data_IF_252277569308
#
_entry.id   IF_252277569308
#
_cell.length_a   1.000
_cell.length_b   1.000
_cell.length_c   1.000
_cell.angle_alpha   90.00
_cell.angle_beta   90.00
_cell.angle_gamma   90.00
#
_symmetry.space_group_name_H-M   'P 1'
#
loop_
_entity.id
_entity.type
_entity.pdbx_description
1 polymer ?
#
# COMPACT_ATOMS: atom_id res chain seq x y z
N UNK A 1 8.34 0.07 8.45
CA UNK A 1 9.81 0.45 9.32
C UNK A 1 10.69 -0.73 8.84
N UNK A 2 10.25 -2.04 8.88
CA UNK A 2 11.12 -2.93 7.97
C UNK A 2 10.38 -3.76 6.74
N UNK A 3 10.41 -2.81 5.32
CA UNK A 3 9.96 -2.96 4.39
C UNK A 3 9.98 -4.44 3.45
N UNK A 4 11.50 -4.40 3.69
CA UNK A 4 12.08 -5.40 2.94
C UNK A 4 13.26 -6.83 3.56
N UNK A 5 13.36 -7.65 3.80
CA UNK A 5 14.99 -8.30 4.36
C UNK A 5 15.63 -9.27 2.73
N UNK A 6 16.80 -9.04 2.93
CA UNK A 6 17.68 -9.79 1.75
C UNK A 6 18.57 -10.40 2.61
N UNK A 7 18.86 -11.58 2.38
CA UNK A 7 19.66 -12.33 2.75
C UNK A 7 20.16 -14.41 2.73
N UNK A 8 20.23 -15.17 3.22
CA UNK A 8 20.78 -16.44 3.66
C UNK A 8 19.45 -17.22 4.11
N UNK A 9 18.78 -17.68 3.41
CA UNK A 9 17.86 -18.14 4.36
C UNK A 9 18.54 -19.41 4.99
N UNK A 10 18.24 -19.38 6.61
CA UNK A 10 18.91 -20.64 7.69
C UNK A 10 18.18 -21.26 8.07
N UNK A 11 16.62 -21.43 7.94
CA UNK A 11 15.28 -22.06 8.39
C UNK A 11 14.42 -21.85 7.72
N UNK A 12 13.68 -23.06 6.84
CA UNK A 12 11.95 -23.03 6.86
C UNK A 12 11.27 -24.10 7.53
N UNK A 13 10.03 -23.43 8.00
CA UNK A 13 9.18 -24.41 8.70
C UNK A 13 7.80 -24.33 8.16
N UNK A 14 6.79 -24.58 8.52
CA UNK A 14 5.49 -24.80 8.25
C UNK A 14 4.56 -23.47 8.11
N UNK A 15 5.30 -22.56 8.72
CA UNK A 15 4.44 -21.18 8.63
C UNK A 15 5.50 -19.61 9.07
N UNK A 16 6.41 -20.27 8.88
CA UNK A 16 8.01 -19.46 9.02
C UNK A 16 9.34 -20.10 8.55
N UNK A 17 9.52 -18.85 8.58
CA UNK A 17 11.36 -19.03 7.71
C UNK A 17 12.75 -17.66 8.49
N UNK A 18 13.86 -18.49 8.75
CA UNK A 18 14.42 -17.52 8.77
C UNK A 18 15.22 -16.65 8.00
N UNK A 19 15.62 -15.95 8.60
CA UNK A 19 16.57 -14.94 7.18
C UNK A 19 17.95 -14.14 8.04
N UNK A 20 19.01 -14.79 7.18
CA UNK A 20 20.33 -14.31 8.25
C UNK A 20 20.68 -12.95 7.42
N UNK A 21 20.92 -12.08 8.22
CA UNK A 21 20.79 -10.51 7.56
C UNK A 21 22.14 -10.38 8.34
N UNK A 22 23.35 -10.15 7.47
CA UNK A 22 24.77 -10.28 8.17
C UNK A 22 24.79 -10.62 9.68
N UNK A 23 24.51 -11.52 10.44
CA UNK A 23 24.60 -12.32 11.39
C UNK A 23 23.56 -12.37 11.90
N UNK A 24 22.46 -11.03 11.97
CA UNK A 24 20.39 -11.22 12.62
C UNK A 24 19.74 -12.01 12.36
N UNK A 25 19.56 -13.44 12.75
CA UNK A 25 17.99 -14.42 12.40
C UNK A 25 17.06 -13.54 12.10
N UNK A 26 16.44 -12.91 11.19
CA UNK A 26 15.06 -12.73 11.32
C UNK A 26 14.33 -13.51 11.10
N UNK A 27 13.50 -14.04 12.24
CA UNK A 27 11.63 -14.63 11.82
C UNK A 27 10.80 -13.73 10.66
N UNK A 28 10.81 -14.64 9.45
CA UNK A 28 9.44 -14.61 9.37
C UNK A 28 8.13 -15.02 9.33
N UNK A 29 7.08 -14.80 9.51
CA UNK A 29 5.66 -15.81 9.20
C UNK A 29 5.55 -15.28 7.94
N UNK A 30 4.93 -16.38 7.23
CA UNK A 30 4.37 -16.31 5.78
C UNK A 30 3.75 -17.31 5.46
N UNK A 31 3.16 -17.33 3.93
CA UNK A 31 2.28 -17.95 3.88
C UNK A 31 2.90 -19.26 3.73
N UNK A 32 1.73 -20.70 3.52
CA UNK A 32 2.96 -21.81 2.80
C UNK A 32 3.57 -21.89 1.10
N UNK A 33 2.35 -20.84 0.47
CA UNK A 33 3.13 -20.65 -1.02
C UNK A 33 4.34 -19.67 -0.85
N UNK A 34 4.37 -19.21 -0.13
CA UNK A 34 5.50 -17.86 0.04
C UNK A 34 7.04 -18.79 0.57
N UNK A 35 6.94 -19.57 1.32
CA UNK A 35 7.46 -20.53 2.38
C UNK A 35 7.95 -21.55 1.05
N UNK A 36 7.37 -21.83 0.14
CA UNK A 36 7.29 -23.32 -0.53
C UNK A 36 8.56 -22.14 -1.76
N UNK A 37 8.74 -21.11 -1.79
CA UNK A 37 10.00 -20.53 -2.75
C UNK A 37 11.04 -20.22 -1.76
N UNK A 38 11.17 -20.39 -0.88
CA UNK A 38 12.71 -20.62 -0.16
C UNK A 38 12.96 -21.78 0.22
N UNK A 39 14.30 -21.55 0.28
CA UNK A 39 15.46 -22.65 0.24
C UNK A 39 16.70 -22.70 1.32
N UNK A 40 16.57 -23.23 2.21
CA UNK A 40 17.58 -23.36 3.06
C UNK A 40 19.12 -23.34 2.37
N UNK A 41 20.35 -21.94 2.75
CA UNK A 41 21.27 -21.90 2.43
C UNK A 41 21.66 -21.28 0.99
N UNK A 42 20.50 -20.80 0.67
CA UNK A 42 20.17 -19.74 -0.68
C UNK A 42 19.75 -18.37 -0.27
N UNK A 43 20.63 -17.58 -1.26
CA UNK A 43 19.64 -16.01 -0.70
C UNK A 43 18.68 -16.07 -1.20
N UNK A 44 18.28 -15.07 -0.77
CA UNK A 44 16.25 -14.90 -0.57
C UNK A 44 16.17 -13.40 -0.61
N UNK A 45 14.98 -12.58 -1.10
CA UNK A 45 14.76 -11.22 -0.71
C UNK A 45 13.15 -11.72 -0.66
N UNK A 46 12.33 -11.15 0.46
CA UNK A 46 11.19 -11.22 0.79
C UNK A 46 10.77 -9.64 0.70
N UNK A 47 9.38 -9.42 0.98
CA UNK A 47 8.60 -7.70 0.96
C UNK A 47 8.18 -8.88 2.32
N UNK A 48 8.27 -7.57 3.53
CA UNK A 48 7.99 -7.81 5.03
C UNK A 48 7.03 -6.20 5.15
N UNK A 49 5.95 -6.92 5.99
CA UNK A 49 5.21 -5.96 6.97
C UNK A 49 5.50 -5.96 8.62
N UNK A 50 6.09 -5.37 9.14
CA UNK A 50 6.16 -5.44 10.75
C UNK A 50 5.13 -5.28 11.66
N UNK A 51 4.32 -5.84 11.87
CA UNK A 51 3.49 -5.58 12.73
C UNK A 51 4.27 -5.22 14.79
N UNK A 52 3.56 -4.23 15.06
CA UNK A 52 4.10 -3.80 16.73
C UNK A 52 3.11 -4.10 17.34
N UNK A 53 3.20 -4.36 18.52
CA UNK A 53 2.12 -4.19 19.42
C UNK A 53 2.99 -3.98 21.02
N UNK A 54 1.91 -3.89 22.37
CA UNK A 54 2.70 -3.69 23.22
C UNK A 54 3.86 -4.38 23.88
N UNK A 55 3.62 -5.56 23.31
CA UNK A 55 4.35 -7.14 24.27
C UNK A 55 5.05 -7.78 22.98
N UNK A 56 5.13 -6.93 21.64
CA UNK A 56 5.76 -8.17 20.31
C UNK A 56 5.46 -7.35 19.32
N UNK A 57 6.51 -7.64 18.26
CA UNK A 57 7.12 -7.03 16.85
C UNK A 57 7.33 -8.26 16.59
N UNK A 58 6.16 -8.68 14.89
CA UNK A 58 6.07 -9.50 14.12
C UNK A 58 6.45 -9.26 13.04
N UNK A 59 7.12 -9.66 12.14
CA UNK A 59 7.58 -9.11 10.35
C UNK A 59 6.89 -10.83 10.08
N UNK A 60 5.80 -10.15 8.84
CA UNK A 60 5.02 -11.46 7.64
C UNK A 60 5.97 -10.45 6.50
N UNK A 61 6.43 -12.14 5.89
CA UNK A 61 6.87 -12.13 4.90
C UNK A 61 5.78 -12.27 3.70
N UNK A 62 6.45 -11.80 2.58
CA UNK A 62 5.83 -11.95 1.14
C UNK A 62 6.76 -12.25 0.47
N UNK A 63 6.06 -12.84 -0.95
CA UNK A 63 7.13 -13.22 -2.28
C UNK A 63 7.54 -11.58 -2.85
N UNK A 64 6.45 -10.76 -2.88
CA UNK A 64 6.29 -9.75 -3.56
C UNK A 64 5.78 -7.97 -2.46
N UNK A 65 5.90 -6.82 -3.24
CA UNK A 65 4.92 -5.62 -2.38
C UNK A 65 3.59 -5.87 -2.71
N UNK A 66 2.95 -6.55 -3.98
CA UNK A 66 1.96 -6.53 -3.93
C UNK A 66 0.99 -7.09 -3.10
N UNK A 67 1.29 -8.46 -2.39
CA UNK A 67 1.24 -9.37 -1.34
C UNK A 67 0.84 -8.09 -0.53
N UNK A 68 2.38 -7.99 0.06
CA UNK A 68 2.67 -6.71 1.14
C UNK A 68 1.54 -5.42 1.04
N UNK A 69 1.08 -5.26 0.09
CA UNK A 69 0.28 -3.68 0.09
C UNK A 69 -1.27 -4.61 0.24
N UNK A 70 -1.35 -5.58 0.12
CA UNK A 70 -2.81 -6.14 -0.24
C UNK A 70 -3.20 -6.96 1.81
N UNK A 71 -1.85 -7.27 2.23
CA UNK A 71 -2.34 -7.55 3.50
C UNK A 71 -2.63 -6.11 4.36
N UNK A 72 -1.16 -5.05 4.09
CA UNK A 72 -2.22 -4.44 4.84
C UNK A 72 -3.11 -3.39 4.69
N UNK A 73 -3.65 -3.28 3.33
CA UNK A 73 -4.90 -2.81 3.06
C UNK A 73 -5.95 -3.80 4.29
N UNK A 74 -5.50 -4.91 4.30
CA UNK A 74 -6.54 -6.04 5.01
C UNK A 74 -6.57 -5.39 6.46
N UNK A 75 -5.19 -5.21 6.78
CA UNK A 75 -5.28 -4.79 8.48
C UNK A 75 -6.54 -3.79 8.94
N UNK A 76 -6.27 -2.36 8.03
CA UNK A 76 -6.60 -1.64 7.74
C UNK A 76 -8.52 -1.83 8.22
N UNK A 77 -9.05 -3.32 7.80
CA UNK A 77 -10.73 -3.63 8.30
C UNK A 77 -10.81 -3.70 9.27
N UNK A 78 -11.41 -3.33 9.95
CA UNK A 78 -12.30 -3.44 11.65
C UNK A 78 -11.90 -5.28 11.91
N UNK A 79 -11.66 -5.44 12.83
CA UNK A 79 -11.70 -6.80 13.30
C UNK A 79 -10.89 -7.88 12.48
N UNK A 80 -10.18 -7.55 11.24
CA UNK A 80 -9.06 -8.61 10.76
C UNK A 80 -8.01 -8.01 11.22
N UNK A 81 -7.10 -9.59 11.88
CA UNK A 81 -5.85 -9.13 12.58
C UNK A 81 -5.01 -9.48 11.44
N UNK A 82 -3.45 -9.77 11.71
CA UNK A 82 -2.55 -10.16 10.78
C UNK A 82 -2.67 -12.01 10.72
N UNK A 83 -3.06 -12.64 11.73
CA UNK A 83 -3.31 -13.77 10.94
C UNK A 83 -3.97 -14.05 10.17
N UNK A 84 -5.86 -13.37 10.32
CA UNK A 84 -6.95 -13.52 9.28
C UNK A 84 -6.15 -12.63 8.13
N UNK A 85 -5.35 -11.78 7.66
CA UNK A 85 -5.32 -11.34 6.53
C UNK A 85 -3.84 -12.43 5.92
N UNK A 86 -3.69 -12.85 6.54
CA UNK A 86 -2.40 -13.98 6.07
C UNK A 86 -3.27 -15.48 5.68
N UNK A 87 -4.18 -15.58 6.37
CA UNK A 87 -5.12 -16.39 5.67
C UNK A 87 -5.97 -16.12 4.71
N UNK A 88 -6.70 -15.16 4.02
CA UNK A 88 -6.73 -14.77 2.99
C UNK A 88 -5.88 -14.81 1.99
N UNK A 89 -4.44 -14.58 2.25
CA UNK A 89 -3.70 -14.40 0.92
C UNK A 89 -3.10 -15.99 0.95
N UNK A 90 -3.54 -16.81 2.20
CA UNK A 90 -3.17 -18.25 2.07
C UNK A 90 -4.36 -18.78 0.89
N UNK A 91 -5.37 -18.39 0.73
CA UNK A 91 -6.58 -18.83 -0.27
C UNK A 91 -6.78 -18.03 -1.43
N UNK A 92 -6.62 -16.77 -1.41
CA UNK A 92 -6.59 -16.27 -2.16
C UNK A 92 -5.23 -14.92 -3.04
N UNK A 93 -5.25 -14.95 -4.26
CA UNK A 93 -4.17 -14.45 -4.71
C UNK A 93 -4.39 -12.89 -4.52
N UNK A 94 -3.63 -12.07 -4.56
CA UNK A 94 -3.51 -10.61 -4.10
C UNK A 94 -4.94 -10.09 -5.58
N UNK A 95 -4.97 -10.48 -6.60
CA UNK A 95 -5.47 -9.71 -7.87
C UNK A 95 -7.34 -10.37 -7.31
N UNK A 96 -7.76 -12.04 -6.75
CA UNK A 96 -8.86 -12.52 -6.30
C UNK A 96 -9.33 -11.53 -5.42
N UNK A 97 -8.35 -11.14 -4.57
CA UNK A 97 -9.03 -10.45 -3.17
C UNK A 97 -9.45 -9.17 -3.74
N UNK A 98 -8.63 -8.08 -4.52
CA UNK A 98 -9.29 -6.68 -5.84
C UNK A 98 -10.15 -7.29 -6.00
N UNK A 99 -10.76 -8.25 -6.81
CA UNK A 99 -12.16 -8.54 -7.57
C UNK A 99 -12.91 -8.86 -6.66
N UNK A 100 -12.66 -9.62 -5.75
CA UNK A 100 -13.64 -9.95 -4.86
C UNK A 100 -14.27 -9.02 -3.96
N UNK A 101 -13.41 -8.05 -3.41
CA UNK A 101 -13.46 -6.69 -2.72
C UNK A 101 -14.87 -5.69 -4.05
N UNK A 102 -14.33 -5.52 -4.98
CA UNK A 102 -14.73 -4.60 -6.08
C UNK A 102 -16.26 -5.18 -6.39
N UNK A 103 -16.37 -6.71 -6.91
CA UNK A 103 -17.74 -7.10 -7.48
C UNK A 103 -18.74 -7.36 -6.34
N UNK A 104 -18.04 -7.16 -4.56
CA UNK A 104 -18.87 -7.54 -3.68
C UNK A 104 -19.15 -8.67 -3.37
N UNK A 105 -18.12 -9.71 -3.54
CA UNK A 105 -18.29 -11.24 -3.51
C UNK A 105 -17.79 -11.55 -2.26
N UNK A 106 -18.97 -11.68 -1.13
CA UNK A 106 -18.49 -12.23 0.48
C UNK A 106 -18.82 -13.50 0.04
N UNK A 107 -18.79 -14.27 -0.54
CA UNK A 107 -18.53 -15.71 -0.31
C UNK A 107 -17.22 -16.31 -0.94
N UNK A 108 -16.43 -15.39 -1.60
CA UNK A 108 -15.06 -15.70 -1.82
C UNK A 108 -14.15 -15.57 -0.36
N UNK A 109 -14.39 -14.34 0.74
CA UNK A 109 -13.74 -14.08 1.80
C UNK A 109 -14.93 -15.35 2.92
N UNK A 110 -16.02 -15.69 3.03
CA UNK A 110 -16.41 -16.57 3.72
C UNK A 110 -15.59 -18.09 3.51
N UNK A 111 -14.88 -18.14 2.25
CA UNK A 111 -13.81 -19.82 2.24
C UNK A 111 -12.89 -19.91 3.22
N UNK A 112 -12.41 -18.44 3.26
CA UNK A 112 -11.38 -18.49 4.61
C UNK A 112 -11.35 -18.84 5.79
N UNK A 113 -11.07 -19.90 6.47
CA UNK A 113 -11.40 -20.52 7.79
C UNK A 113 -10.76 -18.86 8.59
N UNK A 114 -12.21 -18.87 9.48
CA UNK A 114 -12.76 -17.84 11.05
C UNK A 114 -12.89 -16.76 10.05
N UNK A 115 -13.40 -16.76 8.77
CA UNK A 115 -14.56 -15.88 8.29
C UNK A 115 -16.04 -16.06 8.17
N UNK A 116 -16.38 -15.50 9.23
CA UNK A 116 -18.11 -16.04 9.16
C UNK A 116 -18.60 -15.37 8.02
N UNK A 117 -19.89 -15.18 7.51
CA UNK A 117 -21.01 -14.62 6.57
C UNK A 117 -21.12 -12.81 7.58
N UNK A 118 -20.94 -12.67 8.82
CA UNK A 118 -21.26 -11.27 8.83
C UNK A 118 -19.13 -10.63 8.56
N UNK A 119 -18.68 -11.02 8.95
CA UNK A 119 -17.12 -10.64 8.81
C UNK A 119 -16.85 -10.82 7.06
N UNK A 120 -17.12 -11.19 6.09
CA UNK A 120 -17.06 -11.71 5.15
C UNK A 120 -17.90 -10.56 4.27
N UNK A 121 -19.08 -9.84 4.62
CA UNK A 121 -19.95 -8.47 4.41
C UNK A 121 -19.08 -7.35 4.64
N UNK A 122 -18.39 -7.38 6.37
CA UNK A 122 -17.73 -6.31 6.49
C UNK A 122 -16.78 -6.10 5.57
N UNK A 123 -15.71 -6.97 5.41
CA UNK A 123 -14.85 -6.94 4.88
C UNK A 123 -14.70 -6.76 3.11
N UNK A 124 -15.84 -7.04 2.44
CA UNK A 124 -16.04 -6.23 1.22
C UNK A 124 -16.92 -4.68 1.59
N UNK A 125 -17.18 -4.83 2.06
CA UNK A 125 -17.84 -3.29 2.53
C UNK A 125 -16.85 -2.11 2.75
N UNK A 126 -15.70 -2.56 3.42
CA UNK A 126 -14.35 -1.79 4.34
C UNK A 126 -13.25 -1.93 2.75
N UNK A 127 -13.26 -2.83 2.17
CA UNK A 127 -12.85 -2.79 1.21
C UNK A 127 -12.87 -2.06 -0.16
N UNK A 128 -14.28 -1.80 -0.25
CA UNK A 128 -14.58 -1.12 -1.49
C UNK A 128 -14.08 0.11 -1.55
N UNK A 129 -13.90 0.09 -2.91
CA UNK A 129 -12.75 1.86 -3.41
C UNK A 129 -11.01 1.51 -3.02
N UNK A 130 -11.20 0.89 -1.53
CA UNK A 130 -9.36 0.45 -1.58
C UNK A 130 -8.55 -0.24 -2.47
N UNK A 131 -9.16 -0.57 -2.27
CA UNK A 131 -8.43 -2.18 -3.56
C UNK A 131 -8.92 -1.85 -4.75
N UNK A 132 -8.49 -1.67 -6.01
CA UNK A 132 -8.98 -1.61 -7.64
C UNK A 132 -7.85 -2.54 -8.08
N UNK A 133 -8.81 -3.51 -9.12
CA UNK A 133 -8.44 -4.38 -10.07
C UNK A 133 -7.33 -3.95 -10.88
N UNK A 134 -5.99 -4.69 -11.09
CA UNK A 134 -4.96 -4.32 -11.83
C UNK A 134 -5.26 -3.39 -13.13
N UNK A 135 -6.18 -4.55 -13.64
CA UNK A 135 -6.69 -4.94 -14.80
C UNK A 135 -7.80 -3.67 -15.35
N UNK A 136 -8.16 -2.93 -14.29
CA UNK A 136 -8.93 -1.68 -14.24
C UNK A 136 -8.26 -0.60 -13.96
N UNK A 137 -7.16 -0.44 -14.21
CA UNK A 137 -6.13 0.46 -14.87
C UNK A 137 -6.44 0.74 -16.60
N UNK A 138 -6.76 1.85 -16.82
CA UNK A 138 -7.18 2.20 -18.47
C UNK A 138 -5.63 2.08 -18.31
N UNK A 139 -4.66 1.50 -19.51
CA UNK A 139 -3.80 1.46 -19.54
C UNK A 139 -3.02 2.95 -19.44
N UNK A 140 -1.33 2.37 -18.76
CA UNK A 140 -0.32 3.07 -18.62
C UNK A 140 -0.14 4.29 -20.34
N UNK A 141 -0.73 5.79 -19.81
CA UNK A 141 -0.61 6.56 -21.03
C UNK A 141 -0.88 7.75 -20.37
N UNK A 142 0.38 8.44 -20.51
CA UNK A 142 0.71 9.43 -20.42
C UNK A 142 -0.10 10.64 -18.77
N UNK A 143 -0.90 9.89 -18.22
CA UNK A 143 -1.35 10.44 -16.99
C UNK A 143 -0.99 9.82 -15.39
N UNK A 144 0.35 8.75 -15.25
CA UNK A 144 1.21 7.79 -14.31
C UNK A 144 1.29 9.43 -13.12
N UNK A 145 1.84 10.24 -13.77
CA UNK A 145 2.37 11.11 -12.77
C UNK A 145 1.51 12.00 -11.94
N UNK A 146 0.28 12.26 -12.50
CA UNK A 146 -0.48 13.31 -12.00
C UNK A 146 -1.26 12.57 -10.35
N UNK A 147 -1.68 11.07 -10.94
CA UNK A 147 -2.06 10.47 -10.00
C UNK A 147 -1.25 10.19 -8.87
N UNK A 148 -0.25 10.15 -8.99
CA UNK A 148 0.96 10.09 -8.01
C UNK A 148 1.24 11.55 -7.20
N UNK A 149 0.97 12.34 -7.32
CA UNK A 149 0.96 13.56 -7.38
C UNK A 149 -0.29 14.35 -6.36
N UNK A 150 -1.47 13.61 -7.29
CA UNK A 150 -3.01 13.74 -6.55
C UNK A 150 -3.17 12.70 -4.94
N UNK A 151 -1.76 11.82 -5.13
CA UNK A 151 -2.71 10.86 -4.24
C UNK A 151 -1.51 11.50 -2.74
N UNK A 152 -0.26 12.09 -3.32
CA UNK A 152 1.05 12.75 -2.32
C UNK A 152 0.08 14.05 -1.85
N UNK A 153 -0.46 14.74 -2.56
CA UNK A 153 -1.21 16.01 -2.11
C UNK A 153 -2.21 15.66 -0.91
N UNK A 154 -3.15 14.61 -1.39
CA UNK A 154 -4.07 14.06 -0.61
C UNK A 154 -3.76 13.80 0.67
N UNK A 155 -2.43 12.70 0.69
CA UNK A 155 -1.27 12.14 2.00
C UNK A 155 -0.73 13.16 2.87
N UNK A 156 -0.63 14.65 2.28
CA UNK A 156 -0.45 15.92 2.95
C UNK A 156 -1.49 16.47 3.54
N UNK A 157 -2.78 16.04 3.33
CA UNK A 157 -4.23 16.90 3.95
C UNK A 157 -4.45 17.63 3.26
N UNK A 158 -4.39 17.66 2.09
CA UNK A 158 -5.25 18.46 1.06
C UNK A 158 -6.55 17.82 0.45
N UNK A 159 -7.40 18.45 0.21
CA UNK A 159 -8.47 17.82 -0.49
C UNK A 159 -8.48 17.38 -1.79
N UNK A 160 -8.92 16.21 -2.44
CA UNK A 160 -9.00 16.19 -3.69
C UNK A 160 -9.18 16.74 -4.86
N UNK A 161 -9.98 17.61 -4.76
CA UNK A 161 -10.61 19.22 -5.20
C UNK A 161 -9.54 20.34 -5.19
N UNK A 162 -8.91 20.28 -3.94
CA UNK A 162 -7.98 21.87 -3.64
C UNK A 162 -6.34 21.37 -4.54
N UNK A 163 -5.89 19.71 -4.44
CA UNK A 163 -4.97 19.28 -5.11
C UNK A 163 -5.29 18.82 -6.06
N UNK A 164 -6.48 19.00 -7.00
CA UNK A 164 -6.79 18.61 -8.84
C UNK A 164 -6.36 20.26 -9.08
N UNK A 165 -7.10 20.89 -8.68
CA UNK A 165 -7.04 22.45 -9.36
C UNK A 165 -5.23 22.99 -8.79
N UNK A 166 -4.65 22.32 -7.99
CA UNK A 166 -3.15 23.03 -7.63
C UNK A 166 -2.38 22.42 -8.66
N UNK A 167 -2.52 20.69 -9.29
CA UNK A 167 -1.77 20.19 -10.00
C UNK A 167 -2.24 21.27 -11.43
N UNK A 168 -3.02 21.32 -11.87
CA UNK A 168 -3.46 21.59 -13.13
C UNK A 168 -2.81 23.09 -13.46
N UNK A 169 -2.92 23.77 -12.37
CA UNK A 169 -2.73 25.36 -12.39
C UNK A 169 -0.93 25.21 -12.69
N UNK A 170 -0.31 24.64 -11.47
CA UNK A 170 1.46 23.71 -12.08
C UNK A 170 1.84 23.75 -13.59
N UNK A 171 0.81 22.55 -13.67
CA UNK A 171 0.83 22.20 -14.93
C UNK A 171 0.73 23.57 -16.62
N UNK A 172 -0.26 24.37 -15.92
CA UNK A 172 -0.37 25.29 -16.90
C UNK A 172 1.15 27.01 -16.90
N UNK A 173 1.39 26.66 -15.28
CA UNK A 173 2.62 27.76 -15.60
C UNK A 173 3.92 27.21 -15.69
N UNK A 174 4.11 26.15 -15.87
CA UNK A 174 5.23 25.47 -16.34
C UNK A 174 5.04 23.71 -16.83
N UNK A 175 4.81 23.88 -18.35
CA UNK A 175 4.31 22.69 -18.98
C UNK A 175 5.99 21.92 -19.41
N UNK A 176 6.99 22.59 -19.74
CA UNK A 176 7.74 21.99 -19.43
C UNK A 176 8.45 20.61 -18.49
N UNK A 177 8.05 21.25 -17.50
CA UNK A 177 8.22 20.64 -16.18
C UNK A 177 7.07 19.06 -16.28
N UNK A 178 6.06 19.32 -16.47
CA UNK A 178 4.86 18.83 -16.41
C UNK A 178 5.09 17.52 -17.78
N UNK A 179 5.99 17.95 -18.96
CA UNK A 179 6.47 16.97 -20.10
C UNK A 179 7.67 16.29 -19.18
N UNK A 180 8.16 16.36 -18.61
CA UNK A 180 9.41 15.39 -17.83
C UNK A 180 8.91 14.30 -17.18
N UNK A 181 7.62 14.35 -16.90
CA UNK A 181 6.46 13.64 -16.15
C UNK A 181 7.72 13.04 -14.87
N UNK A 182 8.49 14.12 -14.29
CA UNK A 182 9.04 13.70 -12.47
C UNK A 182 8.17 14.01 -11.51
N UNK A 183 7.68 13.07 -11.26
CA UNK A 183 6.76 13.13 -10.06
C UNK A 183 7.04 14.17 -8.66
N UNK A 184 8.41 14.03 -8.47
CA UNK A 184 9.16 15.12 -7.34
C UNK A 184 9.66 16.35 -8.09
N UNK A 185 9.51 16.32 -9.38
CA UNK A 185 10.09 18.01 -9.84
C UNK A 185 8.71 18.93 -9.56
N UNK A 186 7.33 18.06 -10.52
CA UNK A 186 6.06 18.50 -10.46
C UNK A 186 5.68 18.57 -8.78
N UNK A 187 5.22 17.63 -7.84
CA UNK A 187 5.48 17.88 -6.57
C UNK A 187 5.40 19.44 -5.93
N UNK A 188 7.11 19.32 -5.85
CA UNK A 188 7.58 20.10 -5.46
C UNK A 188 6.70 21.69 -5.90
N UNK A 189 6.51 21.96 -7.31
CA UNK A 189 6.47 22.92 -8.20
C UNK A 189 4.98 23.29 -7.26
N UNK A 190 3.83 22.29 -7.29
CA UNK A 190 2.62 22.18 -6.91
C UNK A 190 2.33 23.00 -5.79
N UNK A 191 3.49 22.31 -4.80
CA UNK A 191 3.37 23.14 -3.36
C UNK A 191 4.24 24.23 -2.91
N UNK A 192 5.17 24.70 -3.80
CA UNK A 192 5.51 25.74 -3.58
C UNK A 192 4.57 26.82 -4.14
N UNK A 193 3.46 26.63 -5.06
CA UNK A 193 2.47 27.74 -5.20
C UNK A 193 1.58 27.74 -4.16
N UNK A 194 1.10 26.44 -3.85
CA UNK A 194 0.15 26.57 -2.42
C UNK A 194 0.79 27.07 -1.50
N UNK A 195 1.91 27.37 -0.71
CA UNK A 195 2.35 28.07 0.51
C UNK A 195 2.58 29.71 -0.38
N UNK A 196 2.64 30.14 -1.33
CA UNK A 196 2.76 31.44 -1.83
C UNK A 196 1.63 31.67 -1.90
N UNK A 197 0.70 31.17 -2.29
CA UNK A 197 -0.94 31.70 -2.63
C UNK A 197 -1.64 31.51 -1.19
N UNK A 198 -1.36 31.03 0.00
CA UNK A 198 -1.45 31.15 1.02
C UNK A 198 -1.10 32.08 1.88
N UNK A 199 0.08 32.74 1.93
CA UNK A 199 0.68 34.28 1.98
C UNK A 199 0.76 35.47 1.77
N UNK A 200 -0.17 34.98 0.39
CA UNK A 200 -0.91 35.82 -0.54
C UNK A 200 -2.64 35.88 -0.17
N UNK A 201 -3.20 35.17 0.73
CA UNK A 201 -4.28 35.17 1.00
C UNK A 201 -4.21 36.12 2.60
N UNK A 202 -3.52 35.34 3.10
CA UNK A 202 -2.89 36.40 4.73
C UNK A 202 -2.73 37.63 4.67
N UNK A 203 -1.69 37.85 3.54
CA UNK A 203 -1.05 39.40 3.48
C UNK A 203 -2.38 40.21 2.84
N UNK A 204 -3.34 40.03 2.34
CA UNK A 204 -4.65 40.92 1.67
C UNK A 204 -5.47 40.95 3.20
N UNK A 205 -5.55 40.05 3.87
CA UNK A 205 -6.49 40.12 4.99
C UNK A 205 -5.73 41.63 6.48
N UNK A 206 -4.89 41.55 6.05
CA UNK A 206 -3.62 42.57 7.37
C UNK A 206 -3.78 44.09 6.51
N UNK A 207 -3.89 44.43 4.82
CA UNK A 207 -4.23 45.06 4.80
C UNK A 207 -5.13 46.24 4.56
N UNK A 208 -6.42 45.64 4.80
CA UNK A 208 -7.71 45.70 4.93
C UNK A 208 -8.33 46.48 6.28
N UNK A 209 -7.60 46.57 7.10
CA UNK A 209 -7.96 46.50 8.74
C UNK A 209 -7.32 48.24 9.10
#
# INVERSE_FOLDING_TARGET
>A
MISSLRGTVTHVGLQSAVIDVNGFGMLVQATPQTLAGLRTGEQASVSTAMIVREDSMTLFGFEDADQREVFETLLAVSGVGPRLALAVLAVHTPDAVRVAASSGDDKAFSKVPGIGPKGARRIVLELAGKLVPLESKPGISKQTWQGQVLTAMMGLGWSEKDAGAAIDAAVEESPEVAATGDVGQILKLTLRRLGQDGARSSARRRVGS
#
